data_IF_978589208149
#
_entry.id   IF_978589208149
#
_cell.length_a   1.000
_cell.length_b   1.000
_cell.length_c   1.000
_cell.angle_alpha   90.00
_cell.angle_beta   90.00
_cell.angle_gamma   90.00
#
_symmetry.space_group_name_H-M   'P 1'
#
loop_
_entity.id
_entity.type
_entity.pdbx_description
1 polymer ?
#
# COMPACT_ATOMS: atom_id res chain seq x y z
N UNK A 1 -20.75 32.97 6.35
CA UNK A 1 -22.16 31.70 6.48
C UNK A 1 -21.13 30.31 7.16
N UNK A 2 -21.92 30.31 8.39
CA UNK A 2 -21.35 29.46 9.20
C UNK A 2 -20.98 27.86 7.78
N UNK A 3 -19.77 27.13 7.46
CA UNK A 3 -19.36 25.95 7.11
C UNK A 3 -20.48 24.86 7.72
N UNK A 4 -21.00 24.03 6.82
CA UNK A 4 -21.97 22.83 6.65
C UNK A 4 -20.99 21.74 7.45
N UNK A 5 -20.04 21.58 7.15
CA UNK A 5 -18.91 20.36 7.56
C UNK A 5 -17.60 21.32 8.13
N UNK A 6 -16.79 20.74 9.17
CA UNK A 6 -15.77 21.03 9.29
C UNK A 6 -14.13 20.69 8.76
N UNK A 7 -14.35 19.66 8.19
CA UNK A 7 -14.15 18.80 7.26
C UNK A 7 -14.51 18.03 5.92
N UNK A 8 -14.41 18.60 5.09
CA UNK A 8 -14.35 17.44 3.48
C UNK A 8 -13.45 16.37 2.90
N UNK A 9 -13.44 15.17 2.62
CA UNK A 9 -12.44 14.16 2.94
C UNK A 9 -12.88 13.66 0.71
N UNK A 10 -12.11 14.22 0.37
CA UNK A 10 -12.03 14.12 -1.40
C UNK A 10 -11.43 12.66 -1.43
N UNK A 11 -12.30 11.70 -2.11
CA UNK A 11 -11.46 9.82 -2.16
C UNK A 11 -11.03 9.58 -0.66
N UNK A 12 -11.93 8.48 -0.52
CA UNK A 12 -12.30 7.47 0.37
C UNK A 12 -11.45 5.85 0.54
N UNK A 13 -10.41 6.27 -0.50
CA UNK A 13 -9.61 4.91 -1.36
C UNK A 13 -8.52 4.91 1.13
N UNK A 14 -7.79 4.25 0.85
CA UNK A 14 -6.74 3.83 1.85
C UNK A 14 -6.96 4.91 2.63
N UNK A 15 -5.93 6.18 1.90
CA UNK A 15 -5.50 7.28 2.54
C UNK A 15 -6.88 8.31 3.62
N UNK A 16 -7.74 8.29 2.32
CA UNK A 16 -9.60 8.94 3.40
C UNK A 16 -9.57 8.57 3.75
N UNK A 17 -9.90 7.27 3.87
CA UNK A 17 -11.03 6.11 4.49
C UNK A 17 -10.33 6.29 5.94
N UNK A 18 -9.38 6.28 6.84
CA UNK A 18 -8.57 6.20 7.85
C UNK A 18 -8.62 7.60 8.34
N UNK A 19 -8.61 8.42 7.50
CA UNK A 19 -8.63 10.23 7.62
C UNK A 19 -10.25 10.21 8.13
N UNK A 20 -11.42 10.03 7.41
CA UNK A 20 -12.72 10.00 7.59
C UNK A 20 -13.03 9.89 8.98
N UNK A 21 -12.54 8.75 9.52
CA UNK A 21 -12.37 7.36 10.65
C UNK A 21 -12.06 9.06 11.88
N UNK A 22 -10.91 8.83 11.44
CA UNK A 22 -10.20 9.63 12.76
C UNK A 22 -10.36 10.98 13.29
N UNK A 23 -11.09 11.28 12.28
CA UNK A 23 -11.40 12.85 12.25
C UNK A 23 -12.99 12.83 12.74
N UNK A 24 -13.95 11.98 12.53
CA UNK A 24 -15.05 11.88 12.99
C UNK A 24 -15.11 11.08 14.23
N UNK A 25 -14.15 10.57 14.85
CA UNK A 25 -13.76 9.81 16.00
C UNK A 25 -13.37 10.92 16.77
N UNK A 26 -12.84 12.16 16.19
CA UNK A 26 -12.25 13.38 16.97
C UNK A 26 -13.80 14.26 17.27
N UNK A 27 -14.85 14.36 16.96
CA UNK A 27 -15.41 15.15 16.91
C UNK A 27 -15.96 15.89 16.12
N UNK A 28 -15.56 16.00 14.91
CA UNK A 28 -15.22 16.88 13.85
C UNK A 28 -16.76 16.15 12.77
N UNK A 29 -17.64 17.65 12.14
CA UNK A 29 -18.41 16.96 11.57
C UNK A 29 -17.81 17.26 9.77
N UNK A 30 -17.68 15.52 9.73
CA UNK A 30 -17.03 15.12 8.49
C UNK A 30 -18.02 14.75 7.22
N UNK A 31 -17.68 15.22 6.06
CA UNK A 31 -18.16 14.59 4.83
C UNK A 31 -17.28 13.66 4.15
N UNK A 32 -17.45 12.68 3.31
CA UNK A 32 -16.72 12.21 2.78
C UNK A 32 -17.28 11.96 1.26
N UNK A 33 -16.41 12.17 0.11
CA UNK A 33 -16.72 11.84 -0.98
C UNK A 33 -15.93 10.92 -1.59
N UNK A 34 -16.79 10.03 -2.30
CA UNK A 34 -15.95 9.73 -3.24
C UNK A 34 -16.65 9.10 -4.83
N UNK A 35 -15.75 9.11 -5.68
CA UNK A 35 -16.30 8.89 -6.86
C UNK A 35 -16.88 7.65 -7.10
N UNK A 36 -16.50 6.52 -6.76
CA UNK A 36 -16.77 5.52 -6.85
C UNK A 36 -17.34 4.84 -5.41
N UNK A 37 -18.05 3.50 -5.20
CA UNK A 37 -18.03 3.08 -3.67
C UNK A 37 -17.23 1.96 -3.00
N UNK A 38 -15.95 2.49 -2.06
CA UNK A 38 -15.61 2.22 -1.80
C UNK A 38 -15.64 0.49 -0.95
N UNK A 39 -14.70 -0.36 -0.93
CA UNK A 39 -13.53 -0.84 -1.44
C UNK A 39 -13.96 -1.20 -2.85
N UNK A 40 -13.28 -0.63 -4.03
CA UNK A 40 -13.18 -1.13 -5.27
C UNK A 40 -11.98 -1.14 -6.34
N UNK A 41 -11.79 -1.67 -7.19
CA UNK A 41 -10.67 -1.96 -7.82
C UNK A 41 -10.66 -1.21 -9.03
N UNK A 42 -11.29 0.15 -8.90
CA UNK A 42 -10.44 1.08 -9.95
C UNK A 42 -9.18 1.87 -9.34
N UNK A 43 -8.89 2.63 -8.32
CA UNK A 43 -7.98 2.96 -7.96
C UNK A 43 -6.79 2.34 -7.32
N UNK A 44 -6.11 2.48 -6.32
CA UNK A 44 -5.04 1.97 -5.78
C UNK A 44 -5.00 1.61 -4.65
N UNK A 45 -6.25 1.15 -4.19
CA UNK A 45 -6.29 0.53 -2.97
C UNK A 45 -7.22 -1.04 -2.73
N UNK A 46 -6.35 -1.54 -3.48
CA UNK A 46 -7.19 -3.18 -4.10
C UNK A 46 -5.82 -4.02 -4.64
N UNK A 47 -6.28 -5.31 -4.83
CA UNK A 47 -5.41 -6.30 -5.07
C UNK A 47 -4.85 -7.24 -3.88
N UNK A 48 -5.43 -7.20 -2.92
CA UNK A 48 -6.10 -8.23 -1.91
C UNK A 48 -5.12 -7.75 -0.28
N UNK A 49 -3.87 -7.54 -0.94
CA UNK A 49 -2.58 -7.38 0.09
C UNK A 49 -1.76 -6.39 -0.05
N UNK A 50 -1.13 -5.78 1.05
CA UNK A 50 0.22 -4.87 0.90
C UNK A 50 1.38 -4.96 1.71
N UNK A 51 1.79 -4.69 1.81
CA UNK A 51 3.42 -4.90 2.54
C UNK A 51 2.99 -4.05 3.95
N UNK A 52 3.74 -4.37 4.75
CA UNK A 52 3.91 -3.51 5.91
C UNK A 52 4.90 -4.04 6.81
N UNK A 53 6.35 -3.02 6.81
CA UNK A 53 7.93 -3.36 7.59
C UNK A 53 8.21 -1.86 8.12
N UNK A 54 9.01 -2.40 8.99
CA UNK A 54 9.55 -1.24 10.01
C UNK A 54 10.87 -0.95 9.42
N UNK A 55 11.81 -1.58 8.66
CA UNK A 55 13.04 -1.26 7.72
C UNK A 55 13.03 -0.48 6.82
N UNK A 56 12.34 0.76 6.67
CA UNK A 56 12.00 1.62 5.52
C UNK A 56 13.85 1.74 4.80
N UNK A 57 13.93 1.19 3.64
CA UNK A 57 15.08 1.22 2.94
C UNK A 57 15.05 2.71 2.06
N UNK A 58 13.85 3.13 1.79
CA UNK A 58 13.89 4.12 0.97
C UNK A 58 14.49 5.76 2.38
N UNK A 59 14.43 5.57 3.25
CA UNK A 59 14.66 6.57 3.98
C UNK A 59 14.10 6.25 5.99
N UNK A 60 15.39 6.11 6.74
CA UNK A 60 14.96 6.00 7.97
C UNK A 60 13.65 7.05 8.81
N UNK A 61 13.22 7.88 7.76
CA UNK A 61 12.42 8.97 8.64
C UNK A 61 11.16 8.39 8.63
N UNK A 62 10.68 7.32 7.88
CA UNK A 62 9.93 6.69 8.14
C UNK A 62 9.59 5.49 8.87
N UNK A 63 10.46 5.19 9.72
CA UNK A 63 10.29 4.08 10.65
C UNK A 63 9.37 4.57 12.00
N UNK A 64 9.99 6.45 12.67
CA UNK A 64 8.55 6.70 13.25
C UNK A 64 6.77 6.52 12.74
N UNK A 65 6.85 6.52 11.63
CA UNK A 65 5.55 6.86 10.89
C UNK A 65 4.82 5.30 11.24
N UNK A 66 5.91 3.99 10.67
CA UNK A 66 5.33 3.16 11.04
C UNK A 66 5.14 2.44 12.02
N UNK A 67 5.88 2.68 12.97
CA UNK A 67 5.82 2.14 14.39
C UNK A 67 4.32 2.75 14.80
N UNK A 68 4.23 3.97 14.92
CA UNK A 68 2.68 4.43 15.31
C UNK A 68 1.88 4.26 13.82
N UNK A 69 1.73 3.81 12.83
CA UNK A 69 0.94 2.83 11.77
C UNK A 69 0.58 1.36 12.52
N UNK A 70 2.08 0.85 13.00
CA UNK A 70 1.07 -0.49 13.68
C UNK A 70 0.55 -0.52 14.77
N UNK A 71 0.74 1.07 15.78
CA UNK A 71 -0.46 0.78 16.77
C UNK A 71 -1.66 1.18 16.56
N UNK A 72 -1.84 1.84 15.52
CA UNK A 72 -3.17 2.03 15.49
C UNK A 72 -3.64 0.87 14.53
N UNK A 73 -3.12 0.34 13.59
CA UNK A 73 -4.06 -0.90 13.01
C UNK A 73 -4.62 -1.73 14.24
N UNK A 74 -3.39 -1.98 15.45
CA UNK A 74 -3.78 -2.97 16.52
C UNK A 74 -4.96 -2.32 16.98
N UNK A 75 -4.94 -0.98 17.66
CA UNK A 75 -6.17 -0.16 17.68
C UNK A 75 -7.20 -0.19 17.10
N UNK A 76 -7.59 -0.57 15.60
CA UNK A 76 -8.56 -0.43 14.74
C UNK A 76 -9.09 -2.57 14.77
N UNK A 77 -8.12 -2.99 14.83
CA UNK A 77 -8.32 -4.44 15.08
C UNK A 77 -9.21 -4.99 16.07
N UNK A 78 -8.95 -3.96 17.33
CA UNK A 78 -9.29 -4.06 18.52
C UNK A 78 -10.98 -3.29 18.76
N UNK A 79 -10.93 -2.63 17.94
CA UNK A 79 -12.77 -1.78 17.87
C UNK A 79 -13.28 -2.84 16.80
N UNK A 80 -12.79 -2.87 15.74
CA UNK A 80 -13.43 -3.98 14.69
C UNK A 80 -14.28 -5.34 14.92
N UNK A 81 -12.78 -6.06 15.89
CA UNK A 81 -13.02 -7.42 15.91
C UNK A 81 -12.64 -7.73 14.62
N UNK A 82 -11.93 -7.02 13.44
CA UNK A 82 -11.53 -7.77 12.18
C UNK A 82 -10.09 -7.86 12.22
N UNK A 83 -9.55 -8.94 12.10
CA UNK A 83 -8.05 -8.95 11.75
C UNK A 83 -7.48 -8.69 10.17
N UNK A 84 -6.79 -7.24 10.23
CA UNK A 84 -6.44 -6.45 9.24
C UNK A 84 -4.59 -6.65 9.27
N UNK A 85 -4.20 -7.28 10.04
CA UNK A 85 -2.73 -7.53 9.93
C UNK A 85 -2.31 -8.85 10.16
N UNK A 86 -1.31 -8.99 9.24
CA UNK A 86 -1.18 -10.35 9.74
C UNK A 86 0.43 -10.33 9.54
N UNK A 87 1.26 -10.85 10.60
CA UNK A 87 2.72 -10.64 10.94
C UNK A 87 3.78 -12.22 10.15
N UNK A 88 4.15 -11.92 9.01
CA UNK A 88 4.78 -12.97 8.55
C UNK A 88 6.28 -12.89 8.62
N UNK A 89 7.20 -12.12 9.26
CA UNK A 89 8.09 -11.49 8.91
C UNK A 89 8.31 -11.19 7.35
N UNK A 90 9.23 -10.47 7.35
CA UNK A 90 9.96 -9.63 6.09
C UNK A 90 11.50 -9.64 5.44
N UNK A 91 11.88 -9.91 4.43
CA UNK A 91 13.01 -10.50 4.13
C UNK A 91 13.38 -9.38 2.70
N UNK A 92 14.27 -8.61 2.42
CA UNK A 92 14.77 -7.52 1.79
C UNK A 92 16.08 -8.13 0.90
N UNK A 93 16.07 -8.48 0.35
CA UNK A 93 17.08 -9.61 -0.47
C UNK A 93 17.70 -8.78 -1.51
N UNK A 94 19.14 -8.42 -1.75
CA UNK A 94 19.85 -7.91 -2.42
C UNK A 94 20.98 -7.87 -2.68
N UNK A 95 22.24 -7.40 -3.04
CA UNK A 95 23.56 -7.40 -2.84
C UNK A 95 23.78 -6.14 -1.93
N UNK A 96 25.10 -6.59 -1.06
CA UNK A 96 25.35 -6.19 0.48
C UNK A 96 25.34 -4.51 0.23
N UNK A 97 26.25 -3.88 -0.86
CA UNK A 97 26.22 -2.41 -0.91
C UNK A 97 24.87 -2.07 -2.08
N UNK A 98 24.02 -2.99 -2.23
CA UNK A 98 22.53 -2.53 -2.88
C UNK A 98 22.03 -1.63 -1.75
N UNK A 99 21.09 -0.44 -2.95
CA UNK A 99 20.09 0.00 -2.20
C UNK A 99 19.24 -0.16 -1.10
N UNK A 100 18.88 -1.38 -1.49
CA UNK A 100 17.38 -2.00 -0.75
C UNK A 100 18.18 -2.70 0.64
N UNK A 101 19.47 -3.22 0.62
CA UNK A 101 20.09 -3.59 1.67
C UNK A 101 20.72 -2.58 2.64
N UNK A 102 21.35 -2.09 2.09
CA UNK A 102 22.12 -0.77 2.18
C UNK A 102 21.16 0.34 3.44
N UNK A 103 19.95 0.64 2.60
CA UNK A 103 18.87 1.21 3.39
C UNK A 103 18.36 0.60 4.62
N UNK A 104 17.48 -0.48 4.18
CA UNK A 104 16.95 -0.96 5.60
C UNK A 104 18.11 -1.71 6.34
N UNK A 105 19.13 -2.01 6.66
CA UNK A 105 20.28 -1.97 7.40
C UNK A 105 20.42 -0.64 7.93
N UNK A 106 20.90 0.60 7.78
CA UNK A 106 20.40 2.01 8.29
C UNK A 106 19.22 2.15 8.94
N UNK A 107 18.29 1.98 8.80
CA UNK A 107 16.82 1.89 9.28
C UNK A 107 16.75 1.42 10.18
N UNK A 108 17.31 0.32 10.48
CA UNK A 108 17.15 -1.00 11.48
C UNK A 108 18.17 -0.43 12.47
N UNK A 109 19.33 0.23 12.64
CA UNK A 109 20.41 0.50 13.37
C UNK A 109 19.67 1.97 13.87
N UNK A 110 19.60 2.79 12.96
CA UNK A 110 19.18 4.06 13.68
C UNK A 110 18.13 4.16 14.72
N UNK A 111 16.91 3.51 14.60
CA UNK A 111 16.36 3.30 15.27
C UNK A 111 16.07 2.03 16.31
N UNK A 112 17.20 1.03 16.19
CA UNK A 112 17.14 -0.08 17.13
C UNK A 112 16.18 -1.31 17.02
N UNK A 113 15.83 -1.37 15.57
CA UNK A 113 15.01 -2.24 15.17
C UNK A 113 15.17 -3.71 15.29
N UNK A 114 14.86 -4.73 15.56
CA UNK A 114 14.81 -6.22 15.59
C UNK A 114 15.10 -6.44 14.53
N UNK A 115 16.29 -7.33 13.84
CA UNK A 115 16.65 -7.21 12.67
C UNK A 115 18.02 -8.73 12.14
N UNK A 116 17.84 -9.29 11.42
CA UNK A 116 19.05 -10.45 11.64
C UNK A 116 19.43 -10.20 9.39
N UNK A 117 21.11 -10.31 9.38
CA UNK A 117 21.69 -9.94 8.26
C UNK A 117 21.92 -11.62 7.64
N UNK A 118 20.83 -11.77 6.70
CA UNK A 118 21.41 -13.28 6.29
C UNK A 118 22.19 -13.77 5.17
N UNK A 119 23.59 -14.97 5.06
CA UNK A 119 23.90 -14.85 3.58
C UNK A 119 23.01 -15.54 3.01
N UNK A 120 23.34 -15.75 1.47
CA UNK A 120 22.40 -16.19 0.76
C UNK A 120 22.46 -18.04 0.92
N UNK A 121 23.39 -18.76 1.53
CA UNK A 121 23.18 -19.83 2.23
C UNK A 121 21.99 -19.80 3.08
N UNK A 122 22.13 -18.96 4.24
CA UNK A 122 21.01 -19.07 5.52
C UNK A 122 19.68 -18.31 5.11
N UNK A 123 19.18 -17.73 3.88
CA UNK A 123 18.70 -17.35 3.89
C UNK A 123 17.44 -19.47 2.77
N UNK A 124 18.45 -19.63 2.05
CA UNK A 124 18.28 -20.91 1.35
C UNK A 124 17.75 -21.99 2.20
N UNK A 125 18.42 -22.07 3.42
CA UNK A 125 17.74 -22.52 4.46
C UNK A 125 16.89 -22.36 5.37
N UNK A 126 16.62 -21.34 5.92
CA UNK A 126 15.56 -20.64 6.18
C UNK A 126 13.96 -20.63 5.63
N UNK A 127 14.57 -20.16 4.07
CA UNK A 127 13.17 -20.06 3.07
C UNK A 127 13.70 -20.68 1.61
N UNK A 128 13.71 -21.89 2.10
CA UNK A 128 13.71 -23.00 1.12
C UNK A 128 13.30 -22.96 -0.48
N UNK A 129 12.17 -21.95 -0.60
CA UNK A 129 11.81 -21.36 -1.54
C UNK A 129 12.50 -20.45 -2.64
N UNK A 130 13.25 -19.60 -1.58
CA UNK A 130 14.19 -18.46 -2.20
C UNK A 130 15.65 -19.03 -2.93
N UNK A 131 15.87 -18.70 -4.32
CA UNK A 131 17.38 -19.16 -4.39
C UNK A 131 18.05 -17.79 -4.68
N UNK A 132 18.47 -17.07 -3.42
CA UNK A 132 19.42 -15.79 -4.09
C UNK A 132 20.46 -16.19 -4.57
N UNK A 133 21.12 -15.60 -5.24
CA UNK A 133 22.65 -15.34 -5.93
C UNK A 133 23.25 -15.44 -4.65
N UNK A 134 24.62 -15.87 -5.04
CA UNK A 134 25.91 -16.00 -3.96
C UNK A 134 26.29 -14.79 -3.61
N UNK A 135 26.30 -14.08 -4.06
CA UNK A 135 26.68 -12.63 -3.50
C UNK A 135 25.47 -11.60 -2.75
N UNK A 136 24.39 -12.30 -2.84
CA UNK A 136 23.29 -11.68 -1.75
C UNK A 136 23.02 -11.88 -0.50
N UNK A 137 22.63 -10.95 -0.10
CA UNK A 137 22.30 -11.15 1.54
C UNK A 137 20.39 -10.53 1.83
N UNK A 138 20.11 -11.16 2.73
CA UNK A 138 18.80 -10.76 3.17
C UNK A 138 18.44 -10.04 4.52
N UNK A 139 18.23 -8.80 4.33
CA UNK A 139 17.95 -8.28 6.17
C UNK A 139 16.38 -8.87 6.35
N UNK A 140 16.07 -9.51 7.09
CA UNK A 140 14.92 -9.97 7.84
C UNK A 140 14.50 -9.45 9.19
N UNK A 141 13.56 -9.09 9.16
CA UNK A 141 12.66 -8.39 10.33
C UNK A 141 11.66 -9.00 10.55
N UNK A 142 11.38 -9.86 11.76
CA UNK A 142 10.32 -10.52 12.84
C UNK A 142 8.92 -9.52 12.15
N UNK A 143 8.62 -8.49 12.34
CA UNK A 143 7.56 -7.16 12.67
C UNK A 143 6.74 -6.79 11.24
N UNK A 144 7.41 -7.36 10.14
CA UNK A 144 7.03 -6.99 8.48
C UNK A 144 5.62 -7.92 8.51
N UNK A 145 4.77 -7.77 7.55
CA UNK A 145 4.17 -8.20 7.25
C UNK A 145 2.68 -8.15 6.23
N UNK A 146 1.74 -8.12 6.33
CA UNK A 146 0.38 -8.15 5.46
C UNK A 146 -0.40 -7.66 5.80
N UNK A 147 -0.80 -6.58 5.16
CA UNK A 147 -2.05 -5.72 5.41
C UNK A 147 -3.48 -6.02 4.41
N UNK A 148 -4.59 -6.37 4.44
CA UNK A 148 -5.45 -6.61 3.68
C UNK A 148 -6.44 -5.21 3.35
N UNK A 149 -5.70 -4.35 2.34
CA UNK A 149 -6.52 -3.30 2.20
C UNK A 149 -7.61 -2.74 1.82
N UNK A 150 -8.49 -3.35 1.24
CA UNK A 150 -9.86 -3.80 0.86
C UNK A 150 -10.80 -3.28 2.40
N UNK A 151 -10.50 -4.58 3.11
CA UNK A 151 -11.00 -5.18 4.74
C UNK A 151 -10.83 -3.78 5.55
N UNK A 152 -9.36 -3.09 5.12
CA UNK A 152 -9.27 -2.26 5.97
C UNK A 152 -10.06 -0.62 5.55
N UNK A 153 -9.89 -0.40 4.26
CA UNK A 153 -10.94 0.59 3.58
C UNK A 153 -12.29 0.44 4.57
N UNK A 154 -13.01 -0.90 4.34
CA UNK A 154 -14.10 -1.02 4.48
C UNK A 154 -14.55 -0.60 6.34
N UNK A 155 -13.71 -1.89 7.21
CA UNK A 155 -13.34 -0.99 8.52
C UNK A 155 -13.58 0.70 8.56
N UNK A 156 -12.36 1.05 8.31
CA UNK A 156 -12.36 2.65 8.51
C UNK A 156 -13.68 3.13 7.96
N UNK A 157 -14.34 2.98 7.26
CA UNK A 157 -15.78 3.90 6.47
C UNK A 157 -16.39 3.28 7.45
N UNK A 158 -16.81 1.66 7.48
CA UNK A 158 -17.91 1.95 8.66
C UNK A 158 -18.02 2.62 10.26
N UNK A 159 -16.87 3.11 10.62
CA UNK A 159 -16.64 2.90 11.93
C UNK A 159 -16.63 4.43 11.34
N UNK A 160 -16.30 5.26 10.76
CA UNK A 160 -16.11 6.41 10.51
C UNK A 160 -17.76 6.83 10.49
N UNK A 161 -18.63 6.05 9.22
CA UNK A 161 -19.87 6.60 9.68
C UNK A 161 -20.86 6.00 10.94
N UNK A 162 -20.27 5.06 11.82
CA UNK A 162 -20.27 4.47 13.25
C UNK A 162 -20.36 6.27 14.32
N UNK A 163 -18.99 6.97 14.19
CA UNK A 163 -18.66 8.02 14.35
C UNK A 163 -19.26 9.48 13.96
N UNK A 164 -20.51 9.32 13.36
CA UNK A 164 -21.08 10.29 12.63
C UNK A 164 -20.60 11.25 11.16
N UNK A 165 -19.74 10.66 10.57
CA UNK A 165 -19.28 11.07 9.45
C UNK A 165 -20.22 10.74 8.53
N UNK A 166 -20.48 11.50 8.05
CA UNK A 166 -21.57 11.73 6.40
C UNK A 166 -20.72 10.72 5.15
N UNK A 167 -21.12 9.90 4.21
CA UNK A 167 -20.42 9.36 3.44
C UNK A 167 -21.13 9.00 1.94
N UNK A 168 -20.60 10.03 1.04
CA UNK A 168 -20.99 9.79 0.08
C UNK A 168 -20.39 9.03 -1.42
N UNK A 169 -21.21 8.28 -2.06
CA UNK A 169 -20.52 7.16 -2.76
C UNK A 169 -20.82 7.40 -3.97
N UNK A 170 -20.49 7.36 -5.35
CA UNK A 170 -20.75 6.97 -6.78
C UNK A 170 -20.82 9.20 -6.79
N UNK A 171 -20.03 9.66 -6.22
CA UNK A 171 -20.25 11.60 -6.03
C UNK A 171 -18.69 12.27 -6.17
N UNK A 172 -18.46 12.20 -7.58
CA UNK A 172 -17.09 12.81 -7.81
C UNK A 172 -17.04 14.47 -7.64
N UNK A 173 -15.90 14.71 -6.73
CA UNK A 173 -15.68 16.00 -7.14
C UNK A 173 -15.24 16.46 -8.23
N UNK A 174 -15.76 17.55 -8.79
CA UNK A 174 -15.56 18.14 -10.03
C UNK A 174 -14.23 19.06 -10.13
N UNK A 175 -14.32 20.03 -8.51
CA UNK A 175 -13.97 21.11 -8.59
C UNK A 175 -13.65 21.30 -7.21
N UNK A 176 -12.80 22.67 -6.63
CA UNK A 176 -12.98 23.08 -5.17
C UNK A 176 -12.57 24.24 -5.34
N UNK A 177 -13.09 24.98 -4.86
CA UNK A 177 -12.86 26.67 -4.83
C UNK A 177 -12.65 27.32 -3.02
N UNK A 178 -11.46 28.23 -3.14
CA UNK A 178 -11.82 28.39 -1.63
C UNK A 178 -12.96 30.16 -1.18
N UNK A 179 -13.28 29.57 -0.53
CA UNK A 179 -13.98 30.51 0.00
C UNK A 179 -14.43 31.48 1.78
N UNK A 180 -13.99 32.19 1.37
CA UNK A 180 -13.93 32.89 3.01
C UNK A 180 -13.00 32.42 3.78
N UNK A 181 -12.56 31.65 5.09
CA UNK A 181 -11.72 30.67 5.97
C UNK A 181 -12.05 29.57 5.45
N UNK A 182 -12.73 29.29 4.24
CA UNK A 182 -12.83 28.08 3.76
C UNK A 182 -13.12 27.25 2.78
N UNK A 183 -13.86 26.17 2.02
CA UNK A 183 -13.73 26.02 0.61
C UNK A 183 -14.85 26.09 0.41
N UNK A 184 -15.44 25.78 -0.69
CA UNK A 184 -16.65 25.34 -1.23
C UNK A 184 -15.81 24.01 -2.15
N UNK A 185 -16.85 22.88 -2.31
CA UNK A 185 -16.67 21.99 -3.21
C UNK A 185 -17.99 22.17 -3.94
N UNK A 186 -17.05 21.47 -5.30
CA UNK A 186 -18.47 21.08 -6.21
C UNK A 186 -18.74 20.16 -6.62
N UNK A 187 -19.85 19.34 -6.53
CA UNK A 187 -20.20 17.89 -7.39
C UNK A 187 -21.19 17.90 -8.32
N UNK A 188 -21.53 17.15 -8.80
CA UNK A 188 -23.01 16.80 -9.70
C UNK A 188 -24.26 17.23 -9.00
N UNK A 189 -23.80 16.73 -7.60
CA UNK A 189 -25.66 16.71 -6.85
C UNK A 189 -25.88 18.36 -6.01
N UNK A 190 -24.32 18.53 -6.10
CA UNK A 190 -24.09 20.21 -5.83
C UNK A 190 -22.71 20.85 -5.12
N UNK A 191 -23.43 21.52 -4.32
CA UNK A 191 -22.10 22.30 -3.54
C UNK A 191 -22.04 22.29 -1.89
N UNK A 192 -20.47 22.18 -1.45
CA UNK A 192 -20.79 21.80 -0.09
C UNK A 192 -19.50 22.58 0.76
N UNK A 193 -19.92 23.00 1.60
CA UNK A 193 -18.51 24.11 2.55
C UNK A 193 -18.23 23.39 3.96
N UNK A 194 -16.89 23.81 3.75
CA UNK A 194 -16.29 23.16 4.82
C UNK A 194 -15.01 24.05 5.46
N UNK A 195 -14.89 23.84 6.44
CA UNK A 195 -13.97 24.77 6.78
C UNK A 195 -12.02 24.29 6.25
N UNK A 196 -12.34 22.93 5.96
CA UNK A 196 -10.90 22.42 5.43
C UNK A 196 -11.28 21.51 4.09
N UNK A 197 -10.50 21.09 3.55
CA UNK A 197 -10.36 19.98 2.83
C UNK A 197 -9.25 19.00 2.42
N UNK A 198 -9.46 18.05 2.81
CA UNK A 198 -8.49 16.63 2.21
C UNK A 198 -8.73 16.34 1.28
N UNK A 199 -7.28 16.35 0.39
CA UNK A 199 -7.77 15.92 -1.11
C UNK A 199 -7.00 14.14 -0.89
N UNK A 200 -7.50 13.14 -1.36
CA UNK A 200 -6.90 12.17 -0.91
C UNK A 200 -7.49 11.13 -2.43
N UNK A 201 -7.79 11.54 -3.38
CA UNK A 201 -7.70 11.11 -4.63
C UNK A 201 -7.60 9.98 -5.52
N UNK A 202 -6.04 9.76 -5.14
CA UNK A 202 -5.03 8.57 -5.65
C UNK A 202 -4.63 9.26 -6.80
N UNK A 203 -5.00 8.41 -8.16
CA UNK A 203 -4.57 8.64 -9.37
C UNK A 203 -5.42 10.14 -10.11
N UNK A 204 -6.03 10.77 -9.46
CA UNK A 204 -7.09 11.77 -10.11
C UNK A 204 -6.67 12.79 -9.36
N UNK A 205 -5.45 12.56 -8.27
CA UNK A 205 -4.94 14.37 -7.95
C UNK A 205 -4.93 14.79 -8.12
N UNK A 206 -4.09 14.75 -9.75
CA UNK A 206 -3.80 15.82 -11.06
C UNK A 206 -4.75 16.71 -11.18
N UNK A 207 -5.51 15.94 -11.99
CA UNK A 207 -6.94 16.60 -12.31
C UNK A 207 -7.76 18.29 -11.34
N UNK A 208 -7.44 17.41 -9.85
CA UNK A 208 -8.06 18.68 -8.95
C UNK A 208 -7.31 19.59 -8.53
N UNK A 209 -5.64 19.18 -8.83
CA UNK A 209 -4.65 20.01 -8.33
C UNK A 209 -3.76 20.57 -9.80
N UNK A 210 -4.30 20.71 -10.62
CA UNK A 210 -3.98 21.44 -11.63
C UNK A 210 -3.10 22.79 -11.60
N UNK A 211 -3.82 23.35 -11.38
CA UNK A 211 -3.25 24.98 -10.47
C UNK A 211 -1.98 25.02 -9.91
N UNK A 212 -2.01 23.51 -8.71
CA UNK A 212 -1.27 23.64 -8.22
C UNK A 212 0.34 23.24 -8.40
N UNK A 213 0.34 22.81 -10.31
CA UNK A 213 1.53 22.37 -11.20
C UNK A 213 2.38 21.16 -10.21
N UNK A 214 1.61 20.11 -8.80
CA UNK A 214 2.41 19.36 -8.58
C UNK A 214 3.02 18.40 -9.65
N UNK A 215 4.03 17.85 -8.98
CA UNK A 215 5.21 16.87 -10.15
C UNK A 215 4.47 15.73 -10.02
N UNK A 216 3.12 15.40 -10.20
CA UNK A 216 2.46 13.95 -10.12
C UNK A 216 2.76 13.08 -11.80
N UNK A 217 3.31 12.24 -11.60
CA UNK A 217 2.70 10.87 -12.51
C UNK A 217 1.87 9.79 -11.78
N UNK A 218 0.99 9.48 -13.05
CA UNK A 218 0.41 7.91 -13.22
C UNK A 218 0.74 6.86 -13.66
N UNK A 219 1.31 5.84 -13.03
CA UNK A 219 2.00 4.96 -13.19
C UNK A 219 1.23 3.83 -13.47
N UNK A 220 1.11 2.86 -14.51
CA UNK A 220 0.17 1.62 -14.67
C UNK A 220 1.29 0.14 -14.05
N UNK A 221 0.50 -0.07 -12.37
CA UNK A 221 1.37 -1.31 -11.63
C UNK A 221 0.30 -2.50 -11.69
N UNK A 222 1.29 -3.32 -12.28
CA UNK A 222 0.74 -4.71 -12.21
C UNK A 222 1.16 -5.71 -11.39
N UNK A 223 -0.22 -6.30 -10.79
CA UNK A 223 0.22 -7.67 -9.91
C UNK A 223 -0.43 -8.95 -11.06
N UNK A 224 0.30 -9.70 -10.09
CA UNK A 224 0.35 -11.30 -10.55
C UNK A 224 0.42 -12.12 -9.42
N UNK A 225 -0.52 -13.35 -9.36
CA UNK A 225 -0.63 -14.20 -8.95
C UNK A 225 -0.21 -15.86 -9.37
N UNK A 226 0.93 -16.24 -8.73
CA UNK A 226 1.14 -17.58 -9.39
C UNK A 226 0.78 -18.71 -9.30
N UNK A 227 0.78 -19.76 -9.62
CA UNK A 227 0.61 -20.94 -8.25
C UNK A 227 1.76 -21.88 -9.06
N UNK A 228 2.27 -22.12 -7.63
CA UNK A 228 3.63 -22.74 -7.55
C UNK A 228 3.40 -24.31 -8.00
N UNK A 229 4.05 -24.66 -8.88
CA UNK A 229 4.25 -26.02 -9.88
C UNK A 229 4.87 -27.01 -8.95
N UNK A 230 5.59 -27.00 -7.46
CA UNK A 230 5.57 -27.47 -6.78
C UNK A 230 5.76 -27.24 -5.50
N UNK A 231 6.24 -27.51 -4.83
CA UNK A 231 6.26 -27.66 -3.23
C UNK A 231 5.37 -26.04 -2.86
N UNK A 232 4.20 -26.32 -3.14
CA UNK A 232 3.28 -25.17 -3.00
C UNK A 232 3.11 -25.11 -1.10
N UNK A 233 3.17 -25.99 -0.65
CA UNK A 233 3.13 -25.56 1.07
C UNK A 233 4.81 -24.51 1.74
N UNK A 234 5.10 -24.79 0.94
CA UNK A 234 6.47 -24.04 1.00
C UNK A 234 6.03 -22.27 1.12
N UNK A 235 5.01 -21.99 0.62
CA UNK A 235 5.30 -20.82 0.39
C UNK A 235 3.77 -19.98 1.05
N UNK A 236 3.13 -20.94 1.96
CA UNK A 236 1.95 -20.44 2.76
C UNK A 236 2.75 -19.57 3.73
N UNK A 237 2.04 -18.42 4.63
CA UNK A 237 2.76 -17.52 5.47
C UNK A 237 3.47 -18.02 6.47
N UNK A 238 3.39 -19.43 7.35
CA UNK A 238 4.09 -20.05 8.05
C UNK A 238 5.73 -20.12 7.77
N UNK A 239 5.59 -20.46 6.70
CA UNK A 239 7.30 -20.84 5.65
C UNK A 239 7.64 -19.85 4.66
N UNK A 240 7.02 -18.72 4.23
CA UNK A 240 7.46 -17.60 2.96
C UNK A 240 6.97 -16.50 3.95
N UNK A 241 7.98 -15.30 4.00
CA UNK A 241 7.73 -14.19 4.40
C UNK A 241 6.99 -13.41 3.72
N UNK A 242 6.57 -11.89 3.75
CA UNK A 242 6.36 -11.05 2.86
C UNK A 242 8.12 -10.90 2.04
N UNK A 243 8.27 -10.18 0.62
CA UNK A 243 10.12 -10.29 0.73
C UNK A 243 9.83 -9.26 -0.62
N UNK A 244 10.78 -8.33 -0.52
CA UNK A 244 11.33 -7.74 -1.41
C UNK A 244 13.03 -7.76 -2.19
N UNK A 245 12.86 -7.74 -3.42
CA UNK A 245 14.41 -8.39 -3.94
C UNK A 245 14.44 -6.81 -5.09
N UNK A 246 15.98 -6.59 -4.65
CA UNK A 246 17.06 -5.85 -5.68
C UNK A 246 18.09 -7.03 -6.50
N UNK A 247 16.76 -6.66 -7.72
CA UNK A 247 17.32 -7.90 -9.07
C UNK A 247 18.18 -7.13 -9.79
N UNK A 248 18.63 -5.51 -10.14
CA UNK A 248 19.25 -5.26 -10.77
C UNK A 248 19.38 -3.78 -9.93
N UNK A 249 20.60 -2.83 -10.59
CA UNK A 249 20.38 -1.41 -10.38
C UNK A 249 19.00 -0.79 -10.08
N UNK A 250 18.80 -0.42 -8.99
CA UNK A 250 17.54 -0.06 -8.47
C UNK A 250 16.28 -0.34 -9.22
N UNK A 251 15.96 -1.91 -9.54
CA UNK A 251 15.01 -2.53 -9.89
C UNK A 251 14.75 -3.33 -8.43
N UNK A 252 13.72 -3.46 -8.20
CA UNK A 252 12.59 -4.32 -7.31
C UNK A 252 11.53 -4.68 -7.94
N UNK A 253 11.50 -5.82 -7.24
CA UNK A 253 10.49 -6.63 -7.60
C UNK A 253 10.00 -7.33 -5.77
N UNK A 254 8.99 -7.66 -5.82
CA UNK A 254 8.20 -7.67 -4.20
C UNK A 254 6.57 -8.97 -4.08
N UNK A 255 7.00 -9.65 -3.16
CA UNK A 255 5.68 -10.65 -3.36
C UNK A 255 5.71 -10.80 -1.89
N UNK A 256 4.61 -11.81 -1.81
CA UNK A 256 4.02 -11.99 -0.51
C UNK A 256 3.37 -13.87 -0.72
N UNK A 257 3.62 -14.40 0.86
CA UNK A 257 3.20 -15.71 0.77
C UNK A 257 2.09 -15.83 -0.02
N UNK A 258 1.36 -17.20 -0.35
CA UNK A 258 -0.22 -17.67 -0.83
C UNK A 258 -0.79 -17.73 0.66
N UNK A 259 -1.81 -17.01 0.14
CA UNK A 259 -2.85 -17.21 1.02
C UNK A 259 -3.96 -17.64 0.83
N UNK A 260 -3.61 -18.57 -0.90
CA UNK A 260 -4.97 -19.27 -1.07
C UNK A 260 -5.22 -18.83 -2.64
N UNK A 261 -5.04 -17.80 -3.10
CA UNK A 261 -5.22 -17.04 -4.27
C UNK A 261 -3.52 -17.11 -5.42
N UNK A 262 -2.73 -18.08 -4.77
CA UNK A 262 -1.58 -18.27 -5.61
C UNK A 262 -0.64 -16.61 -4.70
N UNK A 263 0.71 -17.27 -5.08
CA UNK A 263 1.52 -16.41 -4.84
C UNK A 263 1.97 -15.37 -6.15
N UNK A 264 1.63 -14.32 -4.66
CA UNK A 264 1.57 -12.63 -5.53
C UNK A 264 2.92 -12.09 -5.34
N UNK A 265 3.14 -11.30 -6.56
CA UNK A 265 4.24 -10.58 -7.24
C UNK A 265 3.73 -9.54 -7.97
N UNK A 266 4.68 -8.54 -7.90
CA UNK A 266 4.86 -7.44 -8.83
C UNK A 266 6.15 -6.89 -8.66
N UNK A 267 6.32 -5.85 -9.82
CA UNK A 267 8.17 -5.31 -10.07
C UNK A 267 7.12 -3.92 -9.25
N UNK A 268 8.48 -3.19 -8.91
CA UNK A 268 8.12 -2.01 -8.16
C UNK A 268 8.74 -0.78 -9.19
N UNK A 269 7.62 0.18 -9.01
CA UNK A 269 8.12 1.73 -10.11
C UNK A 269 8.81 0.87 -11.37
N UNK A 270 8.41 0.05 -12.52
CA UNK A 270 8.55 -0.14 -13.72
C UNK A 270 7.56 -0.07 -14.55
N UNK A 271 6.26 0.60 -14.31
CA UNK A 271 4.84 0.73 -14.86
C UNK A 271 5.13 1.95 -15.93
N UNK A 272 4.19 1.71 -16.76
CA UNK A 272 3.83 2.51 -18.21
C UNK A 272 3.09 3.85 -17.58
N UNK A 273 3.41 5.03 -17.74
CA UNK A 273 2.90 6.25 -17.93
C UNK A 273 1.42 6.22 -17.97
N UNK A 274 0.42 6.38 -17.46
CA UNK A 274 -0.74 6.39 -17.97
C UNK A 274 -2.22 7.46 -17.35
N UNK A 275 -2.91 7.60 -18.09
CA UNK A 275 -3.89 8.62 -17.28
C UNK A 275 -5.09 7.26 -16.72
N UNK A 276 -5.53 8.13 -15.38
CA UNK A 276 -5.91 6.72 -14.18
C UNK A 276 -7.83 6.63 -15.17
N UNK A 277 -8.19 7.27 -15.95
CA UNK A 277 -9.25 7.12 -16.79
C UNK A 277 -9.12 6.08 -17.96
N UNK A 278 -7.99 6.18 -18.48
CA UNK A 278 -7.38 5.16 -19.68
C UNK A 278 -6.53 4.39 -19.66
N UNK A 279 -6.51 3.98 -18.39
CA UNK A 279 -5.52 2.82 -17.67
C UNK A 279 -5.76 1.25 -18.39
N UNK A 280 -4.86 0.73 -18.97
CA UNK A 280 -5.18 -0.76 -19.72
C UNK A 280 -4.89 -1.62 -18.25
N UNK A 281 -6.26 -2.56 -18.14
CA UNK A 281 -6.14 -3.28 -17.03
C UNK A 281 -6.37 -4.65 -17.31
N UNK A 282 -6.08 -4.98 -18.78
CA UNK A 282 -5.54 -6.26 -19.18
C UNK A 282 -4.18 -6.60 -19.01
N UNK A 283 -3.88 -7.76 -18.60
CA UNK A 283 -2.27 -8.27 -19.10
C UNK A 283 -2.19 -8.72 -19.85
N UNK A 284 -0.94 -9.05 -20.86
CA UNK A 284 -0.61 -9.52 -21.79
C UNK A 284 0.31 -10.67 -21.33
N UNK A 285 0.44 -11.72 -22.38
CA UNK A 285 1.51 -12.20 -22.16
C UNK A 285 2.98 -11.64 -21.89
N UNK A 286 3.23 -11.06 -22.52
CA UNK A 286 4.45 -10.36 -22.62
C UNK A 286 5.06 -9.78 -21.40
N UNK A 287 4.08 -9.46 -20.75
CA UNK A 287 4.09 -9.10 -19.06
C UNK A 287 4.41 -9.76 -18.07
N UNK A 288 3.53 -11.23 -18.43
CA UNK A 288 3.49 -12.21 -17.48
C UNK A 288 4.81 -12.90 -17.95
N UNK A 289 5.30 -12.74 -19.18
CA UNK A 289 6.59 -13.88 -19.11
C UNK A 289 7.81 -13.60 -18.86
N UNK A 290 7.74 -11.89 -18.81
CA UNK A 290 9.01 -10.97 -18.10
C UNK A 290 8.79 -11.30 -16.78
N UNK A 291 7.81 -11.37 -16.16
CA UNK A 291 7.58 -11.79 -14.62
C UNK A 291 8.03 -12.97 -13.95
N UNK A 292 7.74 -13.99 -15.03
CA UNK A 292 8.09 -15.48 -14.57
C UNK A 292 9.42 -15.59 -14.80
N UNK A 293 10.43 -14.54 -16.20
CA UNK A 293 11.62 -14.58 -16.18
C UNK A 293 12.57 -13.95 -14.90
N UNK A 294 11.64 -13.06 -14.45
CA UNK A 294 12.61 -13.01 -12.96
C UNK A 294 12.34 -14.11 -11.97
N UNK A 295 11.02 -14.41 -11.78
CA UNK A 295 10.65 -15.44 -10.87
C UNK A 295 11.70 -16.41 -10.82
N UNK A 296 12.08 -17.12 -12.10
CA UNK A 296 12.42 -18.21 -12.04
C UNK A 296 14.43 -17.83 -11.69
N UNK A 297 14.47 -16.69 -11.65
CA UNK A 297 15.73 -16.55 -11.31
C UNK A 297 16.25 -16.49 -10.21
N UNK A 298 15.35 -16.65 -9.36
CA UNK A 298 15.26 -16.21 -7.70
C UNK A 298 14.73 -17.22 -6.62
N UNK A 299 13.55 -18.12 -7.39
CA UNK A 299 12.94 -18.72 -6.94
C UNK A 299 13.30 -20.45 -7.45
N UNK A 300 13.47 -21.44 -6.79
CA UNK A 300 14.05 -22.69 -6.30
C UNK A 300 12.47 -23.47 -7.22
N UNK A 301 11.38 -23.15 -7.26
CA UNK A 301 10.17 -23.97 -7.68
C UNK A 301 8.85 -23.17 -8.42
N UNK A 302 10.28 -22.13 -9.75
CA UNK A 302 9.35 -21.27 -10.90
C UNK A 302 9.67 -22.39 -12.20
#
# INVERSE_FOLDING_TARGET
>A
MPSDYDVIVAGLGAMGSAAAFHLAASGRRVLGLDRYHPPHNLGSSHGLTRIIREAYFEHPLYVPLVQRAYQLWAELEKKSGRRLLVQTGGVLIGPPDGVLVKGAKRSAQEHNLEHRVLSSAELRRQFPVFSPLENMVGVWEPRAGILFPELAVQTHLELAAKSGAILQYNEPVLRWEPQGDGVRVVTEAGAYTARRLMLSTGAWMSSLTAELRLPLAVERQVLFWFEPRSRAEQFRPEKCPIHIWEHGPHRFFYGFPDLGDGVKVALHHEGESTLPDAVRREVDEQETEAMRKVLRRFFACC
#
